data_IF_959979989783
#
_entry.id   IF_959979989783
#
_cell.length_a   1.000
_cell.length_b   1.000
_cell.length_c   1.000
_cell.angle_alpha   90.00
_cell.angle_beta   90.00
_cell.angle_gamma   90.00
#
_symmetry.space_group_name_H-M   'P 1'
#
loop_
_entity.id
_entity.type
_entity.pdbx_description
1 polymer ?
#
# COMPACT_ATOMS: atom_id res chain seq x y z
N UNK A 1 5.78 -29.92 -57.83
CA UNK A 1 6.90 -28.59 -57.54
C UNK A 1 6.25 -28.56 -56.21
N UNK A 2 7.38 -27.67 -55.19
CA UNK A 2 7.02 -27.56 -53.91
C UNK A 2 6.62 -25.96 -53.40
N UNK A 3 5.25 -26.42 -52.32
CA UNK A 3 4.73 -25.30 -52.35
C UNK A 3 5.69 -24.61 -50.92
N UNK A 4 5.86 -23.07 -51.41
CA UNK A 4 6.67 -22.40 -50.04
C UNK A 4 5.55 -21.65 -49.33
N UNK A 5 5.42 -22.30 -47.96
CA UNK A 5 5.37 -21.11 -46.59
C UNK A 5 5.92 -20.50 -46.48
N UNK A 6 5.38 -18.95 -46.62
CA UNK A 6 6.28 -17.75 -46.06
C UNK A 6 5.18 -17.31 -44.57
N UNK A 7 6.55 -17.82 -43.69
CA UNK A 7 6.34 -17.88 -42.26
C UNK A 7 6.59 -15.97 -41.94
N UNK A 8 5.72 -15.00 -42.04
CA UNK A 8 5.51 -14.36 -41.51
C UNK A 8 5.90 -13.88 -40.14
N UNK A 9 7.10 -13.81 -39.74
CA UNK A 9 7.79 -13.33 -38.10
C UNK A 9 6.85 -12.19 -37.97
N UNK A 10 5.48 -11.94 -37.85
CA UNK A 10 5.31 -10.57 -36.50
C UNK A 10 6.01 -10.41 -35.56
N UNK A 11 6.86 -9.33 -36.06
CA UNK A 11 7.89 -8.74 -35.51
C UNK A 11 7.16 -7.90 -34.21
N UNK A 12 6.54 -8.11 -33.18
CA UNK A 12 5.85 -7.46 -31.95
C UNK A 12 7.11 -6.39 -31.41
N UNK A 13 6.60 -5.04 -32.19
CA UNK A 13 7.38 -4.17 -31.72
C UNK A 13 6.88 -3.70 -29.86
N UNK A 14 7.60 -4.13 -29.31
CA UNK A 14 7.46 -4.13 -27.85
C UNK A 14 7.56 -2.29 -27.75
N UNK A 15 6.04 -1.55 -27.90
CA UNK A 15 5.81 -0.49 -27.43
C UNK A 15 6.46 -0.91 -26.24
N UNK A 16 7.94 0.23 -25.76
CA UNK A 16 8.41 0.23 -24.42
C UNK A 16 7.43 1.51 -23.91
N UNK A 17 7.13 1.36 -22.92
CA UNK A 17 6.02 2.06 -21.79
C UNK A 17 6.87 3.26 -21.46
N UNK A 18 6.84 4.72 -22.01
CA UNK A 18 7.36 5.74 -22.26
C UNK A 18 6.87 6.42 -20.18
N UNK A 19 7.74 5.54 -19.78
CA UNK A 19 7.64 6.16 -18.26
C UNK A 19 8.05 7.53 -17.78
N UNK A 20 7.83 8.19 -16.74
CA UNK A 20 8.10 9.57 -16.64
C UNK A 20 9.52 9.31 -15.92
N UNK A 21 10.75 10.42 -16.47
CA UNK A 21 11.97 10.39 -16.01
C UNK A 21 11.79 10.44 -14.67
N UNK A 22 11.05 11.40 -14.20
CA UNK A 22 11.00 12.04 -13.26
C UNK A 22 10.87 10.79 -11.86
N UNK A 23 10.15 9.46 -12.33
CA UNK A 23 10.36 8.44 -11.37
C UNK A 23 11.78 7.98 -10.78
N UNK A 24 12.75 8.44 -11.54
CA UNK A 24 14.32 8.06 -11.15
C UNK A 24 15.33 9.53 -11.25
N UNK A 25 14.66 10.32 -11.18
CA UNK A 25 15.40 11.27 -11.02
C UNK A 25 16.14 11.83 -9.39
N UNK A 26 17.14 11.81 -9.74
CA UNK A 26 18.41 11.66 -8.81
C UNK A 26 18.04 12.76 -7.41
N UNK A 27 18.36 12.61 -5.91
CA UNK A 27 17.98 13.33 -5.17
C UNK A 27 19.54 13.21 -4.32
N UNK A 28 19.78 14.42 -4.04
CA UNK A 28 21.03 14.68 -3.50
C UNK A 28 21.05 13.99 -2.17
N UNK A 29 22.42 13.29 -1.62
CA UNK A 29 22.38 12.45 -0.05
C UNK A 29 21.83 13.53 0.94
N UNK A 30 22.44 14.78 0.88
CA UNK A 30 21.78 16.11 2.02
C UNK A 30 20.44 16.32 2.26
N UNK A 31 19.75 16.03 0.95
CA UNK A 31 18.17 16.18 1.17
C UNK A 31 17.41 15.02 1.19
N UNK A 32 17.96 13.38 1.56
CA UNK A 32 17.49 12.62 2.07
C UNK A 32 17.33 12.26 3.29
N UNK A 33 16.33 12.01 4.30
CA UNK A 33 16.26 11.71 5.45
C UNK A 33 16.76 10.41 5.73
N UNK A 34 17.71 10.07 7.00
CA UNK A 34 18.07 8.76 6.71
C UNK A 34 17.44 7.63 6.83
N UNK A 35 16.03 7.53 7.06
CA UNK A 35 15.06 6.21 6.68
C UNK A 35 14.67 6.51 5.22
N UNK A 36 15.15 7.05 4.36
CA UNK A 36 14.24 7.32 3.31
C UNK A 36 15.43 6.81 1.87
N UNK A 37 14.88 6.64 0.79
CA UNK A 37 15.30 5.60 -0.31
C UNK A 37 14.74 6.70 -1.31
N UNK A 38 15.75 7.26 -1.27
CA UNK A 38 14.93 8.03 -3.04
C UNK A 38 14.83 7.88 -4.57
N UNK A 39 14.51 8.34 -5.31
CA UNK A 39 14.05 8.07 -6.56
C UNK A 39 15.46 6.93 -7.68
N UNK A 40 16.06 7.49 -7.30
CA UNK A 40 17.30 6.54 -7.27
C UNK A 40 17.38 5.44 -7.00
N UNK A 41 16.82 4.75 -6.32
CA UNK A 41 16.93 3.56 -5.73
C UNK A 41 16.12 2.39 -6.22
N UNK A 42 15.14 3.04 -7.79
CA UNK A 42 14.75 2.01 -8.77
C UNK A 42 15.52 1.78 -9.90
N UNK A 43 15.06 0.97 -10.61
CA UNK A 43 16.41 1.12 -11.98
C UNK A 43 14.97 1.20 -12.75
N UNK A 44 15.15 2.39 -13.90
CA UNK A 44 14.51 2.40 -15.19
C UNK A 44 14.05 1.21 -15.73
N UNK A 45 12.63 1.72 -16.15
CA UNK A 45 11.88 0.27 -16.79
C UNK A 45 11.58 -0.98 -15.97
N UNK A 46 12.63 -1.19 -14.71
CA UNK A 46 12.61 -2.53 -14.45
C UNK A 46 11.52 -2.58 -12.92
N UNK A 47 11.98 -0.89 -12.18
CA UNK A 47 11.51 -1.12 -10.81
C UNK A 47 11.02 0.64 -10.42
N UNK A 48 10.56 0.93 -9.53
CA UNK A 48 10.18 2.28 -9.17
C UNK A 48 9.90 2.13 -7.97
N UNK A 49 10.34 3.48 -6.79
CA UNK A 49 10.53 3.57 -5.68
C UNK A 49 9.19 4.38 -5.63
N UNK A 50 8.23 4.09 -4.71
CA UNK A 50 6.96 4.55 -4.18
C UNK A 50 7.39 5.99 -3.47
N UNK A 51 8.09 6.95 -4.19
CA UNK A 51 8.72 7.99 -3.68
C UNK A 51 7.38 9.22 -3.41
N UNK A 52 7.47 9.76 -2.40
CA UNK A 52 6.59 10.85 -2.21
C UNK A 52 6.81 12.18 -2.31
N UNK A 53 7.98 12.12 -3.02
CA UNK A 53 9.03 13.32 -3.83
C UNK A 53 8.22 13.71 -5.47
N UNK A 54 7.61 13.00 -5.86
CA UNK A 54 6.31 13.02 -7.19
C UNK A 54 5.00 12.44 -6.51
N UNK A 55 4.59 12.00 -7.73
CA UNK A 55 3.13 11.84 -7.82
C UNK A 55 2.79 10.18 -7.43
N UNK A 56 3.60 9.12 -7.07
CA UNK A 56 3.73 7.96 -7.14
C UNK A 56 3.46 7.88 -5.31
N UNK A 57 4.23 9.56 -4.29
CA UNK A 57 3.45 9.27 -3.31
C UNK A 57 2.26 8.56 -3.04
N UNK A 58 0.93 9.14 -4.08
CA UNK A 58 -0.21 9.23 -3.51
C UNK A 58 -0.27 7.25 -3.11
N UNK A 59 0.46 6.44 -3.62
CA UNK A 59 0.25 5.19 -3.04
C UNK A 59 1.20 5.04 -2.00
N UNK A 60 1.84 5.99 -1.12
CA UNK A 60 1.90 5.68 0.30
C UNK A 60 0.70 5.31 0.89
N UNK A 61 0.53 4.66 2.23
CA UNK A 61 0.26 4.83 3.06
C UNK A 61 -0.47 6.14 3.93
N UNK A 62 1.39 6.85 3.83
CA UNK A 62 0.83 8.03 4.40
C UNK A 62 0.13 9.46 3.66
N UNK A 63 -0.07 9.27 2.22
CA UNK A 63 -1.30 9.67 1.16
C UNK A 63 -2.42 10.40 1.87
N UNK A 64 -2.87 11.50 2.19
CA UNK A 64 -4.19 12.26 3.07
C UNK A 64 -4.91 11.58 1.69
N UNK A 65 -5.82 10.73 1.10
CA UNK A 65 -6.50 9.65 0.16
C UNK A 65 -7.69 9.36 0.49
N UNK A 66 -8.59 10.12 1.32
CA UNK A 66 -9.86 9.69 2.13
C UNK A 66 -10.53 8.25 1.62
N UNK A 67 -10.62 7.78 2.34
CA UNK A 67 -11.72 6.60 1.96
C UNK A 67 -12.64 5.89 2.61
N UNK A 68 -13.92 5.28 2.41
CA UNK A 68 -14.81 4.75 3.78
C UNK A 68 -14.57 3.28 3.97
N UNK A 69 -14.24 2.72 5.05
CA UNK A 69 -14.60 0.95 5.45
C UNK A 69 -15.26 0.73 6.29
N UNK A 70 -16.40 0.22 5.55
CA UNK A 70 -17.69 -0.57 6.90
C UNK A 70 -17.85 0.95 7.44
N UNK A 71 -19.00 2.03 6.70
CA UNK A 71 -19.31 2.72 7.21
C UNK A 71 -18.60 4.26 7.77
N UNK A 72 -17.55 3.55 7.91
CA UNK A 72 -16.50 4.85 8.42
C UNK A 72 -15.34 5.53 7.92
N UNK A 73 -15.46 6.65 7.88
CA UNK A 73 -14.53 7.93 6.88
C UNK A 73 -13.32 7.34 7.52
N UNK A 74 -12.07 7.20 6.46
CA UNK A 74 -10.99 7.55 7.33
C UNK A 74 -10.06 8.87 6.30
N UNK A 75 -9.09 8.93 6.64
CA UNK A 75 -8.07 10.35 6.07
C UNK A 75 -7.35 9.36 4.93
N UNK A 76 -6.82 8.50 5.64
CA UNK A 76 -6.07 7.43 4.52
C UNK A 76 -5.62 6.33 5.29
N UNK A 77 -4.52 5.84 4.40
CA UNK A 77 -4.71 3.85 5.70
C UNK A 77 -3.80 3.94 6.85
N UNK A 78 -2.71 4.86 6.69
CA UNK A 78 -2.15 5.44 8.27
C UNK A 78 -2.66 5.33 9.34
N UNK A 79 -4.09 6.14 8.98
CA UNK A 79 -4.56 6.54 10.47
C UNK A 79 -5.65 5.35 10.69
N UNK A 80 -6.30 4.88 9.80
CA UNK A 80 -7.00 3.93 10.34
C UNK A 80 -6.01 2.39 10.84
N UNK A 81 -4.54 1.91 10.24
CA UNK A 81 -4.01 1.17 10.26
C UNK A 81 -3.63 1.28 11.88
N UNK A 82 -2.80 2.46 12.09
CA UNK A 82 -2.72 2.62 13.70
C UNK A 82 -3.68 2.81 14.92
N UNK A 83 -4.91 3.26 14.67
CA UNK A 83 -5.92 3.38 15.16
C UNK A 83 -6.09 1.67 15.61
N UNK A 84 -5.81 1.03 15.23
CA UNK A 84 -5.41 -0.99 15.39
C UNK A 84 -5.09 -0.82 16.65
N UNK A 85 -4.21 -0.06 17.19
CA UNK A 85 -3.18 -0.81 18.29
C UNK A 85 -3.90 -0.26 19.67
N UNK A 86 -4.61 0.50 19.02
CA UNK A 86 -5.52 1.59 20.27
C UNK A 86 -7.21 0.67 20.61
N UNK A 87 -7.59 0.53 22.21
CA UNK A 87 -8.75 0.22 22.83
C UNK A 87 -9.75 0.33 21.62
N UNK A 88 -10.42 -0.19 21.28
CA UNK A 88 -12.12 -0.83 20.74
C UNK A 88 -12.91 -0.04 21.17
N UNK A 89 -13.32 -0.41 22.29
CA UNK A 89 -14.39 0.13 23.05
C UNK A 89 -13.76 0.00 24.75
N UNK A 90 -14.54 0.34 25.99
CA UNK A 90 -14.47 0.24 27.46
C UNK A 90 -13.96 -1.31 27.93
N UNK A 91 -14.52 -2.45 26.95
CA UNK A 91 -14.23 -3.47 27.43
C UNK A 91 -12.90 -4.23 26.43
N UNK A 92 -12.02 -3.62 26.05
CA UNK A 92 -11.11 -3.63 25.51
C UNK A 92 -9.88 -4.08 26.70
N UNK A 93 -9.66 -5.09 27.29
CA UNK A 93 -8.36 -4.90 27.79
C UNK A 93 -7.21 -4.00 28.07
N UNK A 94 -6.89 -3.19 27.13
CA UNK A 94 -5.86 -2.30 26.80
C UNK A 94 -6.15 -1.05 27.35
N UNK A 95 -7.73 -0.93 27.56
CA UNK A 95 -7.96 0.26 28.39
C UNK A 95 -7.04 0.38 29.71
N UNK A 96 -6.76 -0.69 30.33
CA UNK A 96 -6.64 -1.23 31.88
C UNK A 96 -4.84 -0.77 31.55
N UNK A 97 -3.93 -0.60 30.46
CA UNK A 97 -2.33 -0.63 30.11
C UNK A 97 -1.74 1.01 31.04
N UNK A 98 -2.88 1.93 30.23
CA UNK A 98 -1.90 3.13 30.89
C UNK A 98 -3.26 4.07 30.40
N UNK A 99 -2.89 5.46 31.09
CA UNK A 99 -3.82 6.39 30.65
C UNK A 99 -3.88 6.85 28.94
N UNK A 100 -4.26 6.29 28.17
CA UNK A 100 -4.35 6.72 26.67
C UNK A 100 -4.21 7.76 26.35
N UNK A 101 -3.32 8.74 25.73
CA UNK A 101 -2.62 10.07 25.22
C UNK A 101 -3.93 10.47 24.35
N UNK A 102 -4.39 9.35 23.01
CA UNK A 102 -5.09 9.30 22.15
C UNK A 102 -6.29 8.16 22.13
N UNK A 103 -7.64 8.18 22.21
CA UNK A 103 -8.94 7.45 21.39
C UNK A 103 -8.52 6.68 20.26
N UNK A 104 -9.06 5.29 20.01
CA UNK A 104 -9.21 5.14 18.40
C UNK A 104 -9.87 5.80 17.68
N UNK A 105 -10.89 6.73 17.56
CA UNK A 105 -11.27 7.47 16.83
C UNK A 105 -10.71 8.54 16.41
N UNK A 106 -9.87 8.95 17.35
CA UNK A 106 -9.05 10.45 16.95
C UNK A 106 -7.69 10.14 16.64
N UNK A 107 -6.62 8.36 16.65
CA UNK A 107 -6.39 7.98 15.59
C UNK A 107 -6.53 7.68 14.60
N UNK A 108 -7.51 7.73 13.87
CA UNK A 108 -8.66 7.13 13.03
C UNK A 108 -8.68 8.12 12.06
N UNK A 109 -8.72 9.48 12.82
CA UNK A 109 -8.56 10.65 11.82
C UNK A 109 -7.33 10.97 11.45
N UNK A 110 -6.35 11.02 11.77
CA UNK A 110 -4.90 11.31 11.72
C UNK A 110 -4.41 11.17 10.09
N UNK A 111 -3.29 11.15 9.54
CA UNK A 111 -2.81 11.03 8.89
C UNK A 111 -1.42 11.40 8.60
N UNK A 112 -0.52 10.34 7.88
CA UNK A 112 0.80 10.44 7.42
C UNK A 112 1.57 10.39 9.00
N UNK A 113 2.49 11.46 9.41
CA UNK A 113 3.70 11.52 10.37
C UNK A 113 2.56 11.38 11.23
N UNK A 114 1.89 12.21 11.80
CA UNK A 114 0.84 12.29 13.16
C UNK A 114 0.75 10.89 13.89
N UNK A 115 -0.22 10.08 12.43
CA UNK A 115 -0.28 9.03 12.74
C UNK A 115 0.37 7.90 13.06
N UNK A 116 1.51 8.07 12.24
CA UNK A 116 2.83 7.21 13.23
C UNK A 116 3.14 7.15 14.11
N UNK A 117 3.22 8.95 14.46
CA UNK A 117 3.90 9.23 15.52
C UNK A 117 2.85 8.56 16.83
N UNK A 118 1.46 8.51 16.95
CA UNK A 118 0.28 7.96 17.54
C UNK A 118 0.65 6.18 17.62
N UNK A 119 0.90 5.76 16.51
CA UNK A 119 1.21 4.58 16.40
C UNK A 119 2.28 4.01 17.08
N UNK A 120 3.18 4.75 16.83
CA UNK A 120 4.23 4.53 17.79
C UNK A 120 4.76 4.32 18.94
N UNK A 121 4.08 5.71 19.83
CA UNK A 121 3.68 5.41 21.06
C UNK A 121 2.37 4.17 21.51
N UNK A 122 1.56 3.59 20.63
CA UNK A 122 0.81 2.62 21.03
C UNK A 122 1.48 1.38 20.98
N UNK A 123 2.62 0.85 20.28
CA UNK A 123 3.47 -0.03 19.95
C UNK A 123 4.68 0.03 21.02
N UNK A 124 4.65 1.26 21.88
CA UNK A 124 5.42 0.70 23.13
C UNK A 124 4.89 0.89 24.19
N UNK A 125 3.40 1.10 24.19
CA UNK A 125 2.78 0.44 25.01
C UNK A 125 2.40 -1.67 25.29
N UNK A 126 1.90 -1.64 23.69
CA UNK A 126 2.16 -2.99 23.37
C UNK A 126 3.08 -3.83 23.68
N UNK A 127 4.25 -3.27 23.62
CA UNK A 127 5.78 -4.03 23.83
C UNK A 127 5.55 -4.03 25.25
N UNK A 128 5.64 -3.68 25.77
CA UNK A 128 5.43 -3.10 27.54
C UNK A 128 4.91 -4.31 27.95
N UNK A 129 3.45 -4.53 27.42
CA UNK A 129 2.54 -5.67 27.80
C UNK A 129 2.64 -6.84 27.22
N UNK A 130 3.26 -7.31 26.25
CA UNK A 130 3.56 -7.82 25.50
C UNK A 130 2.42 -8.72 24.97
N UNK A 131 2.00 -7.70 23.87
CA UNK A 131 0.54 -8.12 23.23
C UNK A 131 1.02 -7.61 21.45
N UNK A 132 1.05 -8.78 21.08
CA UNK A 132 0.64 -9.21 19.57
C UNK A 132 -0.63 -9.18 18.37
N UNK A 133 -1.69 -8.79 19.32
CA UNK A 133 -2.96 -8.57 18.47
C UNK A 133 -3.57 -7.16 18.48
N UNK A 134 -4.72 -7.16 17.77
CA UNK A 134 -5.26 -5.84 17.26
C UNK A 134 -6.88 -6.12 17.50
N UNK A 135 -7.07 -5.33 17.67
CA UNK A 135 -8.90 -5.78 17.31
C UNK A 135 -9.65 -4.75 16.17
N UNK A 136 -10.77 -5.71 15.54
CA UNK A 136 -11.25 -4.97 14.71
C UNK A 136 -12.98 -5.63 14.62
N UNK A 137 -13.96 -4.95 14.73
CA UNK A 137 -14.94 -4.87 14.83
C UNK A 137 -14.88 -6.48 15.87
N UNK A 138 -15.03 -6.11 17.18
CA UNK A 138 -14.72 -6.87 18.37
C UNK A 138 -13.78 -8.18 18.08
N UNK A 139 -13.39 -8.47 17.41
CA UNK A 139 -12.65 -9.57 16.81
C UNK A 139 -10.93 -9.57 16.94
N UNK A 140 -10.13 -10.40 17.71
CA UNK A 140 -8.87 -10.27 17.88
C UNK A 140 -8.06 -10.79 16.87
N UNK A 141 -7.37 -9.88 16.56
CA UNK A 141 -6.54 -9.93 14.81
C UNK A 141 -4.88 -10.17 15.17
N UNK A 142 -4.46 -11.17 15.20
CA UNK A 142 -3.02 -11.56 15.34
C UNK A 142 -2.39 -10.38 14.28
N UNK A 143 -1.52 -9.56 14.92
CA UNK A 143 -1.05 -8.28 14.30
C UNK A 143 0.44 -8.60 13.63
N UNK A 144 1.19 -9.25 14.25
CA UNK A 144 2.43 -9.68 14.09
C UNK A 144 2.54 -10.98 13.99
N UNK A 145 2.84 -11.05 12.53
CA UNK A 145 2.77 -12.54 12.08
C UNK A 145 3.12 -12.25 10.08
N UNK A 146 4.17 -13.82 9.80
CA UNK A 146 4.79 -13.95 8.70
C UNK A 146 3.51 -14.20 7.43
N UNK A 147 2.52 -14.64 8.20
CA UNK A 147 1.54 -15.15 7.58
C UNK A 147 0.25 -14.14 6.60
N UNK A 148 -0.26 -13.98 5.83
CA UNK A 148 -1.36 -13.04 4.96
C UNK A 148 -2.59 -13.59 5.74
N UNK A 149 -2.73 -13.59 7.40
CA UNK A 149 -4.10 -14.18 7.87
C UNK A 149 -5.34 -12.76 7.98
N UNK A 150 -5.67 -12.61 9.17
CA UNK A 150 -7.20 -11.67 9.09
C UNK A 150 -6.85 -10.27 9.12
N UNK A 151 -5.38 -9.82 10.08
CA UNK A 151 -5.25 -8.72 9.57
C UNK A 151 -3.98 -8.10 8.40
N UNK A 152 -3.75 -9.07 7.68
CA UNK A 152 -3.46 -8.80 5.96
C UNK A 152 -5.08 -8.61 5.46
N UNK A 153 -5.99 -9.61 5.53
CA UNK A 153 -7.39 -9.41 4.90
C UNK A 153 -7.81 -7.76 5.43
N UNK A 154 -7.60 -7.25 6.25
CA UNK A 154 -8.05 -6.37 6.86
C UNK A 154 -7.57 -5.20 5.90
N UNK A 155 -5.66 -4.80 5.83
CA UNK A 155 -5.10 -3.94 5.54
C UNK A 155 -5.46 -4.18 3.93
N UNK A 156 -5.51 -5.07 3.41
CA UNK A 156 -5.76 -5.35 2.13
C UNK A 156 -7.44 -4.93 1.50
N UNK A 157 -8.32 -4.75 2.62
CA UNK A 157 -9.41 -4.25 2.06
C UNK A 157 -9.22 -2.78 2.60
N UNK A 158 -9.12 -2.31 3.00
CA UNK A 158 -8.84 -0.74 3.42
C UNK A 158 -7.49 0.02 2.00
N UNK A 159 -6.54 -0.64 1.55
CA UNK A 159 -6.34 -0.39 0.66
C UNK A 159 -7.01 -0.32 -0.84
N UNK A 160 -7.90 -1.69 -0.60
CA UNK A 160 -8.90 -1.88 -2.29
C UNK A 160 -10.10 -0.70 -2.15
N UNK A 161 -10.42 -0.26 -0.52
CA UNK A 161 -11.40 0.95 -0.56
C UNK A 161 -10.74 2.10 -1.21
N UNK A 162 -9.27 2.70 -0.39
CA UNK A 162 -8.79 3.66 -0.97
C UNK A 162 -8.69 3.56 -2.60
N UNK A 163 -8.15 2.44 -3.25
CA UNK A 163 -8.01 2.08 -4.66
C UNK A 163 -9.39 2.56 -4.93
N UNK A 164 -10.22 1.96 -4.74
CA UNK A 164 -11.92 3.01 -5.69
C UNK A 164 -12.39 3.31 -5.66
N UNK A 165 -12.06 4.18 -4.44
CA UNK A 165 -13.06 5.60 -4.04
C UNK A 165 -11.82 6.45 -4.27
N UNK A 166 -10.46 6.43 -4.60
CA UNK A 166 -9.67 7.35 -5.73
C UNK A 166 -9.46 6.88 -6.65
N UNK A 167 -9.34 8.24 -8.15
CA UNK A 167 -9.80 7.89 -9.40
C UNK A 167 -8.39 7.83 -9.61
N UNK A 168 -7.48 8.81 -9.24
CA UNK A 168 -6.07 9.28 -9.09
C UNK A 168 -5.15 8.30 -8.64
N UNK A 169 -5.51 7.25 -7.47
CA UNK A 169 -4.92 6.61 -7.11
C UNK A 169 -5.12 5.30 -8.14
N UNK A 170 -6.26 5.54 -8.73
CA UNK A 170 -6.25 3.68 -10.10
C UNK A 170 -5.50 4.36 -11.34
N UNK A 171 -5.94 5.77 -11.30
CA UNK A 171 -4.63 6.26 -12.02
C UNK A 171 -3.06 6.17 -12.22
N UNK A 172 -2.74 6.82 -10.92
CA UNK A 172 -1.31 5.92 -10.72
C UNK A 172 -0.54 5.15 -10.89
N UNK A 173 -1.55 4.49 -10.09
CA UNK A 173 -1.22 2.86 -10.14
C UNK A 173 -0.98 2.08 -11.37
N UNK A 174 -2.25 1.91 -12.42
CA UNK A 174 -2.25 1.60 -13.51
C UNK A 174 -1.08 2.30 -14.82
N UNK A 175 -0.64 3.10 -14.54
CA UNK A 175 0.52 3.90 -15.17
C UNK A 175 1.52 2.99 -14.71
N UNK A 176 2.21 2.38 -13.62
CA UNK A 176 3.00 1.79 -13.37
C UNK A 176 3.44 0.33 -14.20
N UNK A 177 2.19 0.24 -14.81
CA UNK A 177 2.39 -1.11 -15.46
C UNK A 177 2.82 -2.41 -14.80
N UNK A 178 4.44 -3.01 -15.56
CA UNK A 178 4.49 -3.82 -15.27
C UNK A 178 6.29 -3.68 -14.31
N UNK A 179 5.92 -2.48 -13.83
CA UNK A 179 7.14 -2.12 -12.71
C UNK A 179 6.87 -2.88 -11.66
N UNK A 180 8.78 -3.33 -10.96
CA UNK A 180 8.36 -3.53 -9.54
C UNK A 180 8.48 -2.47 -8.83
N UNK A 181 7.18 -2.41 -7.51
CA UNK A 181 6.81 -1.68 -6.68
C UNK A 181 7.94 -1.32 -5.68
N UNK A 182 8.74 -0.86 -5.28
CA UNK A 182 9.33 -0.71 -4.14
C UNK A 182 9.64 0.30 -3.28
N UNK A 183 9.49 0.36 -2.05
CA UNK A 183 9.14 0.92 -0.69
C UNK A 183 10.45 2.32 -0.56
N UNK A 184 9.91 3.16 -0.13
CA UNK A 184 10.59 4.41 -0.15
C UNK A 184 11.42 4.46 1.22
N UNK A 185 11.66 3.58 2.15
CA UNK A 185 12.02 3.11 3.60
C UNK A 185 12.62 1.68 3.35
N UNK A 186 13.45 1.59 3.97
CA UNK A 186 14.39 -0.02 4.30
C UNK A 186 13.26 -1.01 4.89
N UNK A 187 12.81 -1.92 5.02
CA UNK A 187 12.00 -3.13 5.05
C UNK A 187 12.56 -4.45 5.33
N UNK A 188 12.57 -5.24 6.01
CA UNK A 188 12.97 -6.87 6.33
C UNK A 188 12.33 -7.74 5.53
N UNK A 189 12.90 -8.76 4.72
CA UNK A 189 12.61 -9.78 4.72
C UNK A 189 11.28 -10.71 5.98
N UNK A 190 11.70 -9.93 6.69
CA UNK A 190 10.88 -11.07 7.96
C UNK A 190 9.72 -10.41 8.43
N UNK A 191 9.13 -8.99 7.86
CA UNK A 191 8.51 -8.08 7.93
C UNK A 191 7.16 -8.57 7.66
N UNK A 192 6.46 -8.53 8.65
CA UNK A 192 4.73 -8.79 8.03
C UNK A 192 4.38 -8.46 7.22
N UNK A 193 3.87 -9.27 6.15
CA UNK A 193 3.08 -9.04 5.17
C UNK A 193 2.07 -8.19 5.16
N UNK A 194 1.39 -7.61 5.76
CA UNK A 194 0.72 -6.73 5.77
C UNK A 194 1.11 -5.07 5.63
N UNK A 195 2.38 -5.19 5.79
CA UNK A 195 3.38 -4.01 5.79
C UNK A 195 3.92 -3.72 4.89
N UNK A 196 4.03 -4.69 3.80
CA UNK A 196 4.53 -5.04 2.23
C UNK A 196 3.56 -3.98 1.72
N UNK A 197 2.98 -2.73 1.97
CA UNK A 197 2.17 -1.93 1.10
C UNK A 197 2.39 -2.02 -0.65
N UNK A 198 3.51 -1.71 -1.07
CA UNK A 198 3.99 -2.28 -2.38
C UNK A 198 3.59 -3.44 -3.03
N UNK A 199 3.90 -4.39 -2.41
CA UNK A 199 3.14 -6.06 -2.80
C UNK A 199 2.00 -5.55 -2.81
N UNK A 200 0.86 -5.14 -1.95
CA UNK A 200 -0.15 -5.52 -2.19
C UNK A 200 -0.65 -4.70 -3.24
N UNK A 201 -0.22 -2.95 -3.70
CA UNK A 201 -0.34 -2.08 -4.67
C UNK A 201 -0.46 -3.62 -5.77
N UNK A 202 0.68 -3.89 -5.90
CA UNK A 202 1.41 -4.78 -7.37
C UNK A 202 -0.03 -5.79 -7.98
N UNK A 203 -0.35 -6.42 -6.56
CA UNK A 203 -1.59 -7.57 -6.19
C UNK A 203 -2.74 -6.88 -7.00
N UNK A 204 -3.25 -5.35 -6.56
CA UNK A 204 -4.43 -5.09 -6.75
C UNK A 204 -4.24 -4.25 -8.03
N UNK A 205 -3.21 -3.76 -8.49
CA UNK A 205 -2.99 -3.56 -9.92
C UNK A 205 -3.39 -4.97 -11.31
N UNK A 206 -2.32 -5.84 -10.49
CA UNK A 206 -2.39 -7.49 -11.41
C UNK A 206 -4.38 -7.49 -11.73
N UNK A 207 -5.02 -7.45 -10.56
CA UNK A 207 -6.48 -7.61 -10.12
C UNK A 207 -7.17 -6.56 -10.98
N UNK A 208 -6.75 -5.45 -11.02
CA UNK A 208 -7.40 -4.59 -11.79
C UNK A 208 -7.23 -4.89 -13.50
N UNK A 209 -5.42 -5.14 -14.27
CA UNK A 209 -5.49 -5.68 -15.31
C UNK A 209 -6.25 -6.94 -15.76
N UNK A 210 -6.39 -7.88 -15.00
CA UNK A 210 -7.47 -9.05 -14.98
C UNK A 210 -8.79 -8.80 -15.19
N UNK A 211 -9.34 -7.73 -14.94
CA UNK A 211 -10.97 -7.25 -15.01
C UNK A 211 -10.87 -6.37 -16.58
N UNK A 212 -10.10 -5.44 -16.91
CA UNK A 212 -9.95 -4.91 -17.67
C UNK A 212 -9.84 -5.57 -18.94
N UNK A 213 -9.19 -6.58 -19.24
CA UNK A 213 -8.92 -7.70 -20.04
C UNK A 213 -9.86 -8.18 -20.56
N UNK A 214 -10.47 -9.21 -18.79
CA UNK A 214 -11.59 -9.66 -19.65
C UNK A 214 -12.94 -8.92 -20.16
N UNK A 215 -13.36 -7.34 -19.34
CA UNK A 215 -14.26 -6.59 -20.07
C UNK A 215 -14.39 -6.32 -21.72
N UNK A 216 -12.86 -6.08 -21.91
CA UNK A 216 -12.21 -5.81 -23.37
C UNK A 216 -12.71 -7.46 -24.33
N UNK A 217 -12.21 -8.61 -23.98
CA UNK A 217 -13.09 -9.77 -24.69
C UNK A 217 -13.99 -9.95 -24.62
N UNK A 218 -14.88 -9.56 -23.74
CA UNK A 218 -16.31 -9.69 -23.88
C UNK A 218 -16.88 -8.53 -25.47
N UNK A 219 -16.63 -7.20 -24.78
CA UNK A 219 -17.08 -6.27 -25.59
C UNK A 219 -16.56 -6.69 -26.97
N UNK A 220 -15.08 -7.01 -27.80
CA UNK A 220 -14.98 -7.60 -28.93
C UNK A 220 -15.93 -8.78 -29.65
N UNK A 221 -16.52 -9.41 -28.84
CA UNK A 221 -17.74 -10.88 -29.09
C UNK A 221 -19.05 -10.57 -29.38
N UNK A 222 -19.79 -9.17 -29.08
CA UNK A 222 -20.72 -8.66 -28.78
C UNK A 222 -20.60 -7.99 -30.40
#
# INVERSE_FOLDING_TARGET
MWAKYLFLFLISTSLYAKYPDKWWRPVAQSELASWEIGPQGGTKDVSVILSKRNELGILSNFAKTPFVLDGKRYPGVEGFWQSLKFPENDKDIRTNFTNWKYSRSEVGQMSGFEAKAAGDYATTIMRKNKIDWVTFKGRRLKYWTDKKGEHYKLILRAMQAKLEQNPEVKEILMSTKDLILLPDHKTKPTDPPAWKYNKIWMKLRKNLQIKENSEASMSDQA
#
